data_IF_884811848562
#
_entry.id   IF_884811848562
#
_cell.length_a   1.000
_cell.length_b   1.000
_cell.length_c   1.000
_cell.angle_alpha   90.00
_cell.angle_beta   90.00
_cell.angle_gamma   90.00
#
_symmetry.space_group_name_H-M   'P 1'
#
loop_
_entity.id
_entity.type
_entity.pdbx_description
1 polymer ?
#
# COMPACT_ATOMS: atom_id res chain seq x y z
N UNK A 1 28.32 -9.69 -20.79
CA UNK A 1 27.49 -8.34 -20.33
C UNK A 1 26.43 -8.62 -19.58
N UNK A 2 26.28 -9.18 -18.71
CA UNK A 2 25.17 -9.66 -17.48
C UNK A 2 24.51 -8.63 -17.08
N UNK A 3 23.46 -8.17 -17.83
CA UNK A 3 22.21 -7.07 -17.20
C UNK A 3 21.16 -8.34 -16.36
N UNK A 4 21.65 -8.83 -15.06
CA UNK A 4 20.79 -9.47 -13.80
C UNK A 4 19.53 -8.68 -13.51
N UNK A 5 18.28 -8.98 -14.55
CA UNK A 5 17.33 -8.77 -14.31
C UNK A 5 16.80 -9.61 -13.10
N UNK A 6 17.57 -9.24 -11.89
CA UNK A 6 16.87 -9.25 -10.68
C UNK A 6 16.55 -7.94 -9.90
N UNK A 7 14.89 -7.93 -10.17
CA UNK A 7 13.64 -7.51 -9.12
C UNK A 7 12.22 -7.33 -9.59
N UNK A 8 11.92 -8.59 -9.77
CA UNK A 8 10.20 -8.13 -9.66
C UNK A 8 10.15 -9.59 -9.25
N UNK A 9 10.68 -10.80 -8.57
CA UNK A 9 10.39 -11.62 -8.09
C UNK A 9 9.73 -11.34 -6.42
N UNK A 10 10.79 -10.45 -5.65
CA UNK A 10 10.70 -9.90 -4.31
C UNK A 10 9.42 -9.15 -4.03
N UNK A 11 8.94 -7.87 -5.10
CA UNK A 11 8.06 -7.23 -4.80
C UNK A 11 6.66 -7.82 -4.92
N UNK A 12 6.67 -9.16 -6.19
CA UNK A 12 5.62 -10.16 -6.07
C UNK A 12 5.22 -10.49 -5.02
N UNK A 13 6.26 -10.78 -4.42
CA UNK A 13 6.37 -11.59 -2.71
C UNK A 13 5.79 -10.91 -1.73
N UNK A 14 5.78 -9.55 -1.58
CA UNK A 14 4.96 -8.68 -0.52
C UNK A 14 4.22 -8.56 -0.93
N UNK A 15 3.51 -8.43 -2.17
CA UNK A 15 1.40 -8.37 -2.53
C UNK A 15 1.11 -9.52 -1.97
N UNK A 16 1.69 -10.76 -2.31
CA UNK A 16 1.36 -12.06 -1.90
C UNK A 16 0.74 -11.82 0.14
N UNK A 17 2.44 -11.42 0.53
CA UNK A 17 1.88 -11.37 2.40
C UNK A 17 0.72 -10.68 2.70
N UNK A 18 0.58 -9.11 1.45
CA UNK A 18 -0.28 -8.03 2.00
C UNK A 18 -1.91 -9.23 1.61
N UNK A 19 -1.94 -9.84 0.51
CA UNK A 19 -3.46 -10.49 0.28
C UNK A 19 -3.54 -11.28 1.18
N UNK A 20 -2.44 -12.34 1.96
CA UNK A 20 -2.55 -12.95 2.98
C UNK A 20 -2.76 -12.58 4.29
N UNK A 21 -2.60 -11.68 4.22
CA UNK A 21 -2.65 -11.12 5.89
C UNK A 21 -4.61 -10.50 5.61
N UNK A 22 -4.55 -9.50 4.62
CA UNK A 22 -5.89 -9.35 4.33
C UNK A 22 -6.73 -10.47 4.33
N UNK A 23 -6.50 -11.83 4.11
CA UNK A 23 -7.62 -12.55 4.12
C UNK A 23 -8.04 -12.99 5.32
N UNK A 24 -6.39 -13.17 6.41
CA UNK A 24 -6.84 -13.53 7.69
C UNK A 24 -7.48 -12.32 8.81
N UNK A 25 -8.16 -11.26 8.16
CA UNK A 25 -8.28 -10.21 8.61
C UNK A 25 -10.15 -10.42 9.27
N UNK A 26 -10.26 -10.67 10.73
CA UNK A 26 -11.02 -10.52 11.65
C UNK A 26 -11.85 -9.49 12.78
N UNK A 27 -12.63 -9.86 12.74
CA UNK A 27 -13.62 -8.85 13.58
C UNK A 27 -13.43 -7.64 13.66
N UNK A 28 -13.54 -6.57 14.67
CA UNK A 28 -14.05 -4.95 14.81
C UNK A 28 -12.65 -4.23 14.11
N UNK A 29 -11.38 -4.73 14.56
CA UNK A 29 -10.30 -3.99 14.00
C UNK A 29 -9.71 -4.21 12.87
N UNK A 30 -10.28 -5.46 12.02
CA UNK A 30 -9.94 -5.65 10.48
C UNK A 30 -10.59 -4.34 9.95
N UNK A 31 -11.24 -3.30 9.73
CA UNK A 31 -11.15 -2.59 8.95
C UNK A 31 -10.48 -1.38 9.00
N UNK A 32 -10.30 -1.31 10.42
CA UNK A 32 -8.98 -0.68 10.28
C UNK A 32 -7.55 -0.83 10.27
N UNK A 33 -7.09 -2.25 10.25
CA UNK A 33 -5.90 -3.47 9.70
C UNK A 33 -5.93 -2.73 8.09
N UNK A 34 -7.22 -3.06 7.41
CA UNK A 34 -7.34 -3.52 5.81
C UNK A 34 -6.99 -1.68 5.53
N UNK A 35 -7.80 -0.79 6.21
CA UNK A 35 -7.49 0.86 5.93
C UNK A 35 -6.01 0.83 5.92
N UNK A 36 -5.24 0.86 6.79
CA UNK A 36 -3.52 1.14 7.11
C UNK A 36 -2.74 0.20 5.76
N UNK A 37 -3.21 -0.99 5.78
CA UNK A 37 -2.50 -2.27 4.42
C UNK A 37 -2.84 -1.19 3.20
N UNK A 38 -4.03 -0.82 2.84
CA UNK A 38 -4.21 0.07 1.55
C UNK A 38 -3.79 1.57 1.67
N UNK A 39 -3.21 2.28 2.98
CA UNK A 39 -2.36 3.29 2.79
C UNK A 39 -1.05 2.94 2.48
N UNK A 40 -0.69 2.20 2.58
CA UNK A 40 0.50 1.71 2.50
C UNK A 40 0.93 1.23 1.03
N UNK A 41 -0.26 0.48 0.55
CA UNK A 41 0.11 0.12 -0.84
C UNK A 41 0.03 1.44 -1.46
N UNK A 42 -0.74 2.38 -1.70
CA UNK A 42 -1.12 3.55 -2.07
C UNK A 42 0.09 4.55 -1.66
N UNK A 43 0.97 4.35 -1.02
CA UNK A 43 2.21 5.11 -0.52
C UNK A 43 3.50 4.39 -1.76
N UNK A 44 3.20 3.60 -1.66
CA UNK A 44 4.14 2.64 -2.53
C UNK A 44 4.19 2.89 -3.89
N UNK A 45 3.20 2.76 -4.23
CA UNK A 45 2.34 3.39 -5.55
C UNK A 45 2.69 4.68 -5.81
N UNK A 46 2.71 5.39 -5.41
CA UNK A 46 2.94 7.00 -5.11
C UNK A 46 4.57 7.25 -5.45
N UNK A 47 5.19 5.98 -4.61
CA UNK A 47 6.89 6.00 -4.79
C UNK A 47 6.91 6.00 -6.23
N UNK A 48 6.93 4.56 -6.44
CA UNK A 48 7.34 4.22 -8.03
C UNK A 48 6.87 5.17 -9.10
N UNK A 49 5.55 5.71 -9.25
CA UNK A 49 5.05 6.67 -9.93
C UNK A 49 5.85 8.01 -10.32
N UNK A 50 6.33 8.41 -8.86
CA UNK A 50 7.10 9.92 -8.71
C UNK A 50 8.78 9.29 -9.60
N UNK A 51 9.46 7.97 -9.27
CA UNK A 51 10.18 7.32 -9.66
C UNK A 51 10.45 7.39 -11.22
N UNK A 52 9.05 6.85 -11.69
CA UNK A 52 9.01 6.92 -13.12
C UNK A 52 8.55 7.98 -13.77
N UNK A 53 9.08 8.85 -13.66
CA UNK A 53 8.50 10.26 -14.25
C UNK A 53 6.75 10.36 -14.41
N UNK A 54 6.42 9.69 -13.82
CA UNK A 54 4.92 9.57 -13.78
C UNK A 54 4.25 10.90 -12.95
N UNK A 55 4.40 11.75 -12.81
CA UNK A 55 4.46 12.87 -11.97
C UNK A 55 2.61 13.39 -11.58
N UNK A 56 2.27 13.09 -12.38
CA UNK A 56 0.52 13.86 -12.56
C UNK A 56 -0.52 13.13 -11.80
N UNK A 57 -0.04 12.32 -10.92
CA UNK A 57 -1.12 11.75 -9.52
C UNK A 57 -0.01 11.54 -8.53
N UNK A 58 0.62 11.90 -8.41
CA UNK A 58 1.78 11.14 -7.47
C UNK A 58 1.02 11.83 -6.47
N UNK A 59 0.50 13.57 -6.30
CA UNK A 59 0.39 14.12 -5.18
C UNK A 59 -1.39 13.52 -4.54
N UNK A 60 -2.06 13.21 -5.54
CA UNK A 60 -3.61 12.69 -5.33
C UNK A 60 -2.75 11.44 -4.60
N UNK A 61 -2.42 10.52 -4.96
CA UNK A 61 -2.32 9.04 -4.47
C UNK A 61 -2.15 9.61 -3.14
N UNK A 62 -0.66 10.25 -2.82
CA UNK A 62 -0.62 10.50 -1.52
C UNK A 62 -1.52 11.33 -0.73
N UNK A 63 -2.24 11.76 -0.75
CA UNK A 63 -3.66 13.03 -0.02
C UNK A 63 -4.86 11.18 -0.12
N UNK A 64 -4.71 10.70 -0.69
CA UNK A 64 -5.81 9.46 -0.63
C UNK A 64 -5.13 9.18 0.70
N UNK A 65 -3.67 8.18 0.49
CA UNK A 65 -3.17 7.47 1.37
C UNK A 65 -3.18 7.97 2.43
N UNK A 66 -3.03 9.33 2.95
CA UNK A 66 -2.73 9.75 4.39
C UNK A 66 -5.09 9.86 4.77
N UNK A 67 -5.66 10.37 3.91
CA UNK A 67 -7.14 9.75 4.39
C UNK A 67 -7.26 8.71 4.65
N UNK A 68 -6.84 7.32 4.07
CA UNK A 68 -7.13 5.85 4.19
C UNK A 68 -6.51 5.85 5.74
N UNK A 69 -5.52 6.54 6.38
CA UNK A 69 -4.64 6.47 7.44
C UNK A 69 -5.54 7.41 8.63
N UNK A 70 -6.46 8.42 8.12
CA UNK A 70 -7.09 8.74 9.00
C UNK A 70 -8.37 8.20 9.53
N UNK A 71 -9.03 7.80 8.34
CA UNK A 71 -10.15 6.61 8.68
C UNK A 71 -9.73 5.46 9.18
N UNK A 72 -8.79 4.63 9.15
CA UNK A 72 -8.26 3.74 10.03
C UNK A 72 -8.15 3.98 11.62
N UNK A 73 -7.12 5.21 11.92
CA UNK A 73 -7.49 5.61 13.02
C UNK A 73 -9.41 6.05 13.77
N UNK A 74 -9.65 6.22 13.05
CA UNK A 74 -11.29 6.76 13.40
C UNK A 74 -11.80 4.60 13.64
N UNK A 75 -11.16 4.48 12.89
CA UNK A 75 -11.87 2.92 12.59
C UNK A 75 -11.03 1.98 14.34
N UNK A 76 -10.48 2.27 14.31
CA UNK A 76 -9.60 1.64 15.80
C UNK A 76 -10.29 2.48 16.96
N UNK A 77 -10.99 3.69 16.96
CA UNK A 77 -11.33 4.25 17.75
C UNK A 77 -12.67 3.26 18.39
N UNK A 78 -13.35 3.14 17.42
CA UNK A 78 -14.83 2.52 17.84
C UNK A 78 -14.54 1.01 18.70
#
# INVERSE_FOLDING_TARGET
MLHSIKEPAAEYAAFEDVIARAHGMQGSRAVSELLRLSAALLEHCAYEMARSDGRGQVSRIILISAELERMAREAAAQ
#
